data_IF_045409464887
#
_entry.id   IF_045409464887
#
_cell.length_a   1.000
_cell.length_b   1.000
_cell.length_c   1.000
_cell.angle_alpha   90.00
_cell.angle_beta   90.00
_cell.angle_gamma   90.00
#
_symmetry.space_group_name_H-M   'P 1'
#
loop_
_entity.id
_entity.type
_entity.pdbx_description
1 polymer ?
#
# COMPACT_ATOMS: atom_id res chain seq x y z
N UNK A 1 16.41 9.44 15.13
CA UNK A 1 16.71 9.94 13.74
C UNK A 1 16.03 11.53 13.91
N UNK A 2 16.15 12.52 13.01
CA UNK A 2 15.50 13.42 12.55
C UNK A 2 14.31 13.69 11.54
N UNK A 3 12.75 14.15 12.58
CA UNK A 3 11.71 14.55 12.18
C UNK A 3 12.14 15.96 11.76
N UNK A 4 12.11 16.48 10.06
CA UNK A 4 12.39 16.98 9.66
C UNK A 4 10.99 18.21 8.74
N UNK A 5 11.11 19.44 8.44
CA UNK A 5 10.35 20.07 7.78
C UNK A 5 9.50 19.41 7.14
N UNK A 6 10.49 18.91 5.92
CA UNK A 6 9.93 18.12 4.87
C UNK A 6 8.88 16.93 5.19
N UNK A 7 9.44 16.09 6.12
CA UNK A 7 8.53 14.96 6.74
C UNK A 7 7.02 15.56 7.16
N UNK A 8 6.70 17.09 8.03
CA UNK A 8 5.76 17.50 8.19
C UNK A 8 4.93 17.91 7.26
N UNK A 9 5.77 18.54 6.26
CA UNK A 9 5.13 18.66 4.84
C UNK A 9 4.67 17.70 3.95
N UNK A 10 4.86 16.88 4.00
CA UNK A 10 4.89 15.45 3.59
C UNK A 10 2.99 15.38 4.34
N UNK A 11 3.33 15.02 5.93
CA UNK A 11 2.23 14.69 6.34
C UNK A 11 0.88 15.39 6.35
N UNK A 12 0.76 16.66 5.87
CA UNK A 12 0.21 17.83 5.52
C UNK A 12 -0.64 17.31 4.10
N UNK A 13 -0.27 16.96 2.96
CA UNK A 13 0.02 16.85 1.97
C UNK A 13 -0.79 15.34 2.04
N UNK A 14 -0.35 14.60 2.61
CA UNK A 14 -1.07 13.25 3.23
C UNK A 14 -2.34 13.16 3.46
N UNK A 15 -2.76 13.92 4.53
CA UNK A 15 -4.25 14.64 5.14
C UNK A 15 -5.16 14.90 3.54
N UNK A 16 -4.28 15.89 2.84
CA UNK A 16 -5.09 16.31 1.55
C UNK A 16 -5.62 15.50 0.49
N UNK A 17 -4.61 14.59 0.38
CA UNK A 17 -4.66 13.70 -1.03
C UNK A 17 -5.77 12.76 0.32
N UNK A 18 -5.94 12.36 1.25
CA UNK A 18 -6.97 11.38 1.63
C UNK A 18 -8.35 12.13 1.52
N UNK A 19 -8.52 13.22 2.10
CA UNK A 19 -9.96 13.98 1.77
C UNK A 19 -10.54 13.90 0.15
N UNK A 20 -9.16 14.04 -0.49
CA UNK A 20 -9.40 14.54 -2.15
C UNK A 20 -9.82 13.12 -2.59
N UNK A 21 -9.08 11.96 -2.46
CA UNK A 21 -9.58 10.40 -2.68
C UNK A 21 -11.04 10.32 -1.76
N UNK A 22 -11.44 10.62 -0.54
CA UNK A 22 -12.79 9.99 -0.39
C UNK A 22 -14.06 11.06 -1.26
N UNK A 23 -13.55 12.42 -1.12
CA UNK A 23 -14.58 13.08 -2.47
C UNK A 23 -14.61 12.40 -3.81
N UNK A 24 -13.44 12.20 -4.03
CA UNK A 24 -12.92 11.84 -5.70
C UNK A 24 -14.02 10.15 -5.40
N UNK A 25 -13.90 9.21 -4.49
CA UNK A 25 -14.95 8.15 -4.45
C UNK A 25 -15.90 8.43 -4.60
N UNK A 26 -16.76 9.20 -3.63
CA UNK A 26 -18.27 9.52 -3.30
C UNK A 26 -18.79 9.94 -4.64
N UNK A 27 -17.33 11.15 -5.18
CA UNK A 27 -18.13 11.45 -6.56
C UNK A 27 -18.60 10.87 -7.79
N UNK A 28 -17.78 9.87 -8.06
CA UNK A 28 -17.13 8.76 -9.11
C UNK A 28 -18.87 7.61 -8.26
N UNK A 29 -19.17 7.65 -7.63
CA UNK A 29 -19.84 6.55 -7.30
C UNK A 29 -21.63 7.41 -7.67
N UNK A 30 -21.52 8.85 -7.04
CA UNK A 30 -23.17 9.61 -7.94
C UNK A 30 -22.84 9.72 -8.91
N UNK A 31 -21.64 9.56 -9.77
CA UNK A 31 -21.88 9.51 -11.37
C UNK A 31 -21.89 8.74 -12.17
N UNK A 32 -21.82 7.18 -11.06
CA UNK A 32 -21.64 5.67 -11.78
C UNK A 32 -23.68 5.80 -11.58
N UNK A 33 -24.47 6.23 -10.44
CA UNK A 33 -25.85 5.92 -9.96
C UNK A 33 -26.51 7.00 -11.22
N UNK A 34 -26.14 7.98 -11.29
CA UNK A 34 -26.94 8.77 -12.54
C UNK A 34 -26.71 8.73 -13.84
N UNK A 35 -25.63 8.25 -14.27
CA UNK A 35 -25.34 7.63 -15.78
C UNK A 35 -26.04 5.83 -15.68
N UNK A 36 -27.01 5.70 -14.87
CA UNK A 36 -27.54 4.48 -14.54
C UNK A 36 -26.96 3.03 -14.60
N UNK A 37 -25.46 3.17 -14.27
CA UNK A 37 -24.51 2.18 -14.00
C UNK A 37 -24.67 1.63 -12.31
N UNK A 38 -25.85 1.04 -12.02
CA UNK A 38 -25.74 0.90 -11.02
C UNK A 38 -24.93 -0.08 -10.38
N UNK A 39 -24.60 -1.33 -10.78
CA UNK A 39 -23.41 -2.68 -10.12
C UNK A 39 -22.01 -1.48 -10.35
N UNK A 40 -21.58 -0.61 -11.01
CA UNK A 40 -20.33 -0.09 -11.13
C UNK A 40 -20.40 1.07 -9.62
N UNK A 41 -21.64 1.76 -9.23
CA UNK A 41 -21.60 2.75 -8.26
C UNK A 41 -21.91 2.04 -7.22
N UNK A 42 -22.25 0.81 -6.80
CA UNK A 42 -23.12 -0.47 -5.67
C UNK A 42 -21.06 -0.96 -5.74
N UNK A 43 -20.23 -1.11 -6.25
CA UNK A 43 -19.24 -1.85 -6.26
C UNK A 43 -18.14 -1.07 -6.07
N UNK A 44 -17.90 0.19 -6.27
CA UNK A 44 -17.41 0.97 -5.70
C UNK A 44 -17.76 1.64 -4.42
N UNK A 45 -18.94 1.72 -4.14
CA UNK A 45 -18.76 2.25 -2.49
C UNK A 45 -19.10 0.75 -1.77
N UNK A 46 -18.99 0.01 -2.14
CA UNK A 46 -18.64 -1.55 -1.04
C UNK A 46 -17.16 -1.60 -1.48
N UNK A 47 -16.36 -1.01 -2.03
CA UNK A 47 -15.10 -0.96 -1.91
C UNK A 47 -14.53 0.08 -1.09
N UNK A 48 -15.08 1.36 -1.24
CA UNK A 48 -14.83 2.22 -0.01
C UNK A 48 -15.23 2.18 1.49
N UNK A 49 -16.95 1.24 1.60
CA UNK A 49 -16.87 1.07 2.57
C UNK A 49 -16.07 0.40 3.40
N UNK A 50 -15.79 -1.04 3.03
CA UNK A 50 -14.92 -2.00 3.04
C UNK A 50 -13.19 -1.57 3.53
N UNK A 51 -12.65 -1.22 2.69
CA UNK A 51 -11.77 -0.27 2.63
C UNK A 51 -11.66 0.40 4.00
N UNK A 52 -12.79 1.28 4.35
CA UNK A 52 -12.60 2.40 5.20
C UNK A 52 -12.66 1.82 6.57
N UNK A 53 -13.78 0.88 6.51
CA UNK A 53 -13.90 0.19 8.10
C UNK A 53 -12.65 -0.64 8.43
N UNK A 54 -11.90 -1.63 7.55
CA UNK A 54 -10.77 -2.10 7.82
C UNK A 54 -9.87 -1.44 8.23
N UNK A 55 -9.36 -0.15 8.18
CA UNK A 55 -8.69 0.67 8.68
C UNK A 55 -9.06 1.57 9.72
N UNK A 56 -10.46 1.92 9.96
CA UNK A 56 -10.57 2.21 11.28
C UNK A 56 -10.53 1.25 12.09
N UNK A 57 -10.76 0.03 12.00
CA UNK A 57 -10.44 -1.09 13.19
C UNK A 57 -9.00 -1.24 13.40
N UNK A 58 -8.03 -1.08 12.36
CA UNK A 58 -6.70 -0.92 12.49
C UNK A 58 -5.95 0.18 13.39
N UNK A 59 -7.27 1.33 12.87
CA UNK A 59 -6.87 2.91 13.68
C UNK A 59 -6.99 2.75 14.79
N UNK A 60 -8.62 2.03 15.47
CA UNK A 60 -9.20 2.33 17.05
C UNK A 60 -8.07 1.28 17.45
N UNK A 61 -7.63 0.02 16.94
CA UNK A 61 -6.39 -1.18 17.94
C UNK A 61 -5.41 -0.39 18.10
N UNK A 62 -4.84 0.26 17.54
CA UNK A 62 -3.17 1.11 17.44
C UNK A 62 -3.78 2.32 18.35
N UNK A 63 -4.56 2.97 18.84
CA UNK A 63 -4.86 3.65 19.09
C UNK A 63 -5.09 3.81 20.78
N UNK A 64 -6.03 2.37 21.25
CA UNK A 64 -5.87 1.71 21.90
C UNK A 64 -4.69 1.21 22.97
N UNK A 65 -3.87 0.67 22.14
CA UNK A 65 -2.67 0.15 22.48
C UNK A 65 -1.94 1.37 22.82
N UNK A 66 -2.04 2.74 22.26
CA UNK A 66 -1.25 3.96 22.70
C UNK A 66 -1.62 4.75 23.93
N UNK A 67 -2.91 4.14 24.26
CA UNK A 67 -3.85 5.37 24.80
C UNK A 67 -3.35 4.42 26.51
N UNK A 68 -3.78 3.02 26.44
CA UNK A 68 -2.69 1.94 27.35
C UNK A 68 -1.44 2.79 27.83
N UNK A 69 -0.35 2.48 26.71
CA UNK A 69 0.64 3.09 27.52
C UNK A 69 0.77 4.38 28.09
N UNK A 70 -0.16 5.66 27.91
CA UNK A 70 -0.10 6.66 28.42
C UNK A 70 -1.02 6.67 29.65
N UNK A 71 -1.66 5.67 30.07
CA UNK A 71 -2.56 5.97 30.88
C UNK A 71 -4.25 6.45 31.03
N UNK A 72 -3.77 6.72 30.12
CA UNK A 72 -5.57 7.78 29.29
C UNK A 72 -7.09 7.13 29.04
N UNK A 73 -7.82 7.61 29.82
CA UNK A 73 -9.26 6.65 30.11
C UNK A 73 -10.26 7.17 29.18
N UNK A 74 -10.40 7.94 28.36
CA UNK A 74 -11.18 8.24 27.32
C UNK A 74 -11.47 6.75 26.28
N UNK A 75 -10.81 5.67 26.01
CA UNK A 75 -11.45 5.15 25.35
C UNK A 75 -12.76 5.01 24.46
N UNK A 76 -13.75 5.31 25.52
CA UNK A 76 -15.27 5.76 24.75
C UNK A 76 -15.65 6.31 23.56
N UNK A 77 -15.03 7.81 24.19
CA UNK A 77 -15.17 8.81 22.85
C UNK A 77 -14.50 8.34 22.13
N UNK A 78 -12.98 7.87 21.36
CA UNK A 78 -11.88 7.47 20.68
C UNK A 78 -12.94 6.19 19.39
N UNK A 79 -13.69 5.35 20.22
CA UNK A 79 -14.38 4.37 19.65
C UNK A 79 -14.99 4.88 19.06
N UNK A 80 -16.39 5.93 19.68
CA UNK A 80 -17.35 6.76 18.95
C UNK A 80 -16.75 6.99 17.86
N UNK A 81 -16.31 7.80 18.28
CA UNK A 81 -15.85 8.69 16.98
C UNK A 81 -14.94 8.05 15.47
N UNK A 82 -14.52 6.83 15.73
CA UNK A 82 -14.09 5.67 14.57
C UNK A 82 -15.47 4.82 14.09
N UNK A 83 -16.40 4.77 14.84
CA UNK A 83 -17.77 4.09 14.33
C UNK A 83 -18.39 5.04 13.42
N UNK A 84 -17.93 6.66 13.37
CA UNK A 84 -17.99 8.27 13.09
C UNK A 84 -17.27 7.95 11.72
N UNK A 85 -16.53 6.69 11.37
CA UNK A 85 -15.11 6.97 10.10
C UNK A 85 -14.30 8.68 10.51
N UNK A 86 -14.33 8.98 11.73
CA UNK A 86 -13.80 10.59 12.21
C UNK A 86 -12.05 9.34 13.08
N UNK A 87 -12.16 8.33 13.18
CA UNK A 87 -11.16 7.90 13.42
C UNK A 87 -9.63 8.24 13.26
N UNK A 88 -9.41 7.68 11.62
CA UNK A 88 -8.47 8.01 10.98
C UNK A 88 -8.03 9.61 11.02
N UNK A 89 -9.40 10.77 10.85
CA UNK A 89 -9.06 12.04 11.17
C UNK A 89 -8.00 12.33 12.71
N UNK A 90 -8.75 11.67 13.56
CA UNK A 90 -7.96 11.94 14.72
C UNK A 90 -6.50 11.60 14.86
N UNK A 91 -6.03 10.51 14.34
CA UNK A 91 -4.47 10.35 14.04
C UNK A 91 -3.88 11.26 13.17
N UNK A 92 -4.42 12.08 12.08
CA UNK A 92 -3.41 12.55 11.26
C UNK A 92 -3.91 13.95 12.13
N UNK A 93 -4.57 14.46 12.89
CA UNK A 93 -4.41 15.58 14.01
C UNK A 93 -3.37 15.52 14.98
N UNK A 94 -3.21 14.38 15.85
CA UNK A 94 -2.28 13.76 16.45
C UNK A 94 -0.91 13.55 15.66
N UNK A 95 -0.88 13.07 14.32
CA UNK A 95 0.88 12.98 13.90
C UNK A 95 1.08 15.03 13.48
N UNK A 96 0.27 15.47 12.96
CA UNK A 96 0.49 17.04 12.60
C UNK A 96 0.65 17.86 13.64
N UNK A 97 -0.14 17.43 14.87
CA UNK A 97 -0.07 18.41 16.03
C UNK A 97 1.62 17.69 16.86
N UNK A 98 2.34 16.74 16.95
CA UNK A 98 3.59 16.33 17.15
C UNK A 98 4.69 16.35 16.11
N UNK A 99 4.11 16.42 14.89
CA UNK A 99 5.17 16.98 14.02
C UNK A 99 5.80 18.38 14.18
N UNK A 100 4.46 19.12 14.44
CA UNK A 100 4.61 20.71 14.76
C UNK A 100 5.37 21.12 15.53
N UNK A 101 5.15 20.11 16.78
CA UNK A 101 5.84 20.53 18.21
C UNK A 101 7.21 20.24 18.22
N UNK A 102 7.60 18.66 17.35
CA UNK A 102 8.65 18.79 16.84
C UNK A 102 9.64 19.73 16.24
N UNK A 103 8.84 20.05 14.88
CA UNK A 103 9.70 21.27 14.27
C UNK A 103 9.66 22.33 14.44
N UNK A 104 8.63 23.10 14.79
CA UNK A 104 8.44 24.38 15.37
C UNK A 104 9.02 25.08 16.51
N UNK A 105 8.61 24.49 17.73
CA UNK A 105 8.32 24.32 18.72
C UNK A 105 9.45 24.36 20.24
N UNK A 106 10.48 23.03 19.31
CA UNK A 106 11.44 22.10 20.27
C UNK A 106 12.75 23.55 19.81
N UNK A 107 12.65 24.73 19.75
CA UNK A 107 13.80 25.66 19.95
C UNK A 107 13.82 26.43 21.49
N UNK A 108 12.83 26.70 22.15
CA UNK A 108 12.38 27.64 23.40
C UNK A 108 11.93 26.90 24.55
N UNK A 109 12.83 25.84 25.03
CA UNK A 109 12.43 25.50 26.20
C UNK A 109 13.63 24.41 27.18
N UNK A 110 14.78 25.15 27.88
CA UNK A 110 15.61 24.95 28.49
C UNK A 110 15.68 23.51 29.12
N UNK A 111 16.35 23.17 29.66
CA UNK A 111 16.83 22.01 31.00
C UNK A 111 16.16 22.18 31.94
N UNK A 112 15.76 21.25 32.79
CA UNK A 112 15.44 20.66 33.67
C UNK A 112 14.07 20.10 33.85
N UNK A 113 13.92 19.00 33.42
CA UNK A 113 13.01 17.97 34.49
C UNK A 113 13.75 15.97 33.76
N UNK A 114 14.06 15.43 34.82
CA UNK A 114 14.67 14.40 34.64
C UNK A 114 13.38 13.34 34.09
N UNK A 115 13.01 13.62 33.35
CA UNK A 115 11.88 12.33 32.66
C UNK A 115 12.11 11.68 31.56
N UNK A 116 12.42 9.66 31.54
CA UNK A 116 13.71 9.44 30.93
C UNK A 116 12.05 8.56 29.52
N UNK A 117 11.81 9.70 28.74
CA UNK A 117 10.82 9.36 27.89
C UNK A 117 10.49 9.50 26.95
N UNK A 118 11.68 8.64 25.92
CA UNK A 118 11.26 8.53 24.32
C UNK A 118 11.70 10.06 23.57
N UNK A 119 12.91 9.47 22.32
CA UNK A 119 13.19 10.95 21.30
C UNK A 119 11.96 10.85 20.69
N UNK A 120 11.43 12.55 20.80
CA UNK A 120 10.16 13.10 20.11
C UNK A 120 10.23 13.04 18.72
N UNK A 121 11.48 12.58 18.27
CA UNK A 121 11.10 12.63 16.28
C UNK A 121 10.96 11.42 16.28
N UNK A 122 11.38 10.40 17.01
CA UNK A 122 11.58 8.84 16.85
C UNK A 122 9.76 8.94 17.14
N UNK A 123 9.32 9.20 17.62
CA UNK A 123 7.60 9.20 17.83
C UNK A 123 7.05 9.92 16.93
N UNK A 124 7.39 10.74 16.25
CA UNK A 124 6.58 11.61 15.14
C UNK A 124 7.07 10.80 13.99
N UNK A 125 7.87 9.62 13.95
CA UNK A 125 8.57 9.00 13.05
C UNK A 125 7.81 7.93 12.63
N UNK A 126 7.10 7.18 14.09
CA UNK A 126 6.64 5.81 14.53
C UNK A 126 4.84 6.38 14.28
N UNK A 127 4.75 6.87 14.54
CA UNK A 127 3.09 7.48 14.04
C UNK A 127 2.81 8.30 12.54
N UNK A 128 3.50 8.58 11.95
CA UNK A 128 3.74 8.85 10.86
C UNK A 128 4.07 7.64 10.15
N UNK A 129 4.59 6.77 9.79
CA UNK A 129 4.87 5.02 9.58
C UNK A 129 3.49 4.18 9.73
N UNK A 130 2.64 4.28 10.84
CA UNK A 130 1.44 3.99 10.71
C UNK A 130 0.49 4.45 10.22
N UNK A 131 0.13 5.65 9.67
CA UNK A 131 -0.42 6.83 8.97
C UNK A 131 -0.43 6.26 7.41
N UNK A 132 1.11 6.08 6.95
CA UNK A 132 1.65 5.31 6.05
C UNK A 132 1.05 3.87 5.32
N UNK A 133 0.78 2.76 6.66
CA UNK A 133 0.33 1.93 6.87
C UNK A 133 -1.10 1.45 6.51
N UNK A 134 -1.68 2.54 7.08
CA UNK A 134 -2.82 2.79 7.11
C UNK A 134 -3.57 2.35 5.72
N UNK A 135 -2.65 3.89 4.70
CA UNK A 135 -3.14 4.55 3.75
C UNK A 135 -2.99 3.45 2.64
N UNK A 136 -1.95 2.88 3.28
CA UNK A 136 -1.34 1.14 2.10
C UNK A 136 -2.50 0.21 2.08
N UNK A 137 -3.48 -0.11 3.37
CA UNK A 137 -3.97 -0.96 3.28
C UNK A 137 -5.24 -0.74 2.61
N UNK A 138 -5.97 0.54 2.71
CA UNK A 138 -7.19 1.35 2.21
C UNK A 138 -6.74 1.58 0.60
N UNK A 139 -5.41 1.65 0.19
CA UNK A 139 -5.28 1.98 -0.97
C UNK A 139 -5.39 0.20 -1.86
N UNK A 140 -4.64 -0.73 -1.02
CA UNK A 140 -4.75 -1.92 -1.82
C UNK A 140 -6.52 -2.56 -1.80
N UNK A 141 -7.19 -2.05 -0.69
CA UNK A 141 -8.43 -3.09 -0.23
C UNK A 141 -9.78 -2.23 -1.56
N UNK A 142 -9.54 -0.96 -1.33
CA UNK A 142 -10.15 -0.21 -2.28
C UNK A 142 -9.57 0.34 -3.39
N UNK A 143 -8.40 0.88 -3.70
CA UNK A 143 -7.96 1.43 -4.91
C UNK A 143 -7.41 0.57 -5.71
N UNK A 144 -7.08 -0.53 -5.69
CA UNK A 144 -6.83 -1.69 -6.41
C UNK A 144 -7.76 -2.36 -7.28
N UNK A 145 -9.14 -2.72 -6.43
CA UNK A 145 -10.61 -3.11 -6.95
C UNK A 145 -11.38 -2.20 -7.70
N UNK A 146 -11.19 -0.75 -7.47
CA UNK A 146 -11.80 0.43 -8.38
C UNK A 146 -11.32 0.89 -9.73
N UNK A 147 -9.63 0.36 -9.41
CA UNK A 147 -8.63 0.41 -10.42
C UNK A 147 -9.32 -0.61 -11.83
N UNK A 148 -9.48 -2.12 -11.22
CA UNK A 148 -10.01 -3.13 -12.16
C UNK A 148 -10.95 -2.49 -12.60
N UNK A 149 -12.11 -2.10 -11.77
CA UNK A 149 -13.22 -1.32 -12.12
C UNK A 149 -13.04 -0.18 -13.19
N UNK A 150 -12.91 0.70 -13.32
CA UNK A 150 -12.28 1.71 -13.94
C UNK A 150 -11.75 1.47 -15.46
N UNK A 151 -10.66 0.52 -15.38
CA UNK A 151 -9.99 -0.15 -16.65
C UNK A 151 -11.38 -0.87 -17.35
N UNK A 152 -11.71 -1.43 -16.82
CA UNK A 152 -12.99 -2.55 -17.29
C UNK A 152 -14.13 -1.81 -17.93
N UNK A 153 -14.56 -0.17 -16.98
CA UNK A 153 -15.65 0.12 -17.69
C UNK A 153 -14.97 1.27 -19.14
N UNK A 154 -13.91 1.70 -18.72
CA UNK A 154 -13.44 2.21 -19.94
C UNK A 154 -12.94 1.41 -21.20
N UNK A 155 -12.86 0.21 -21.10
CA UNK A 155 -12.86 -0.71 -22.48
C UNK A 155 -13.66 -1.01 -22.97
N UNK A 156 -14.57 -1.26 -22.14
CA UNK A 156 -16.27 -1.55 -22.19
C UNK A 156 -16.81 -0.37 -23.19
N UNK A 157 -16.26 1.04 -22.81
CA UNK A 157 -17.87 1.67 -23.31
C UNK A 157 -16.56 2.28 -24.80
N UNK A 158 -15.11 1.84 -24.80
CA UNK A 158 -14.65 1.40 -26.20
C UNK A 158 -14.48 3.39 -26.86
N UNK A 159 -14.98 3.72 -26.17
CA UNK A 159 -14.45 5.76 -26.88
C UNK A 159 -13.38 5.98 -26.18
N UNK A 160 -12.22 6.43 -26.33
CA UNK A 160 -10.96 7.11 -26.18
C UNK A 160 -11.37 8.55 -25.62
N UNK A 161 -11.72 9.06 -24.06
CA UNK A 161 -11.82 10.26 -23.67
C UNK A 161 -9.99 10.43 -22.58
N UNK A 162 -9.29 11.50 -23.02
CA UNK A 162 -8.31 11.97 -22.84
C UNK A 162 -8.17 11.88 -21.21
N UNK A 163 -9.40 12.15 -20.67
CA UNK A 163 -9.65 12.62 -19.45
C UNK A 163 -10.04 11.71 -18.84
N UNK A 164 -10.83 10.25 -19.34
CA UNK A 164 -10.53 9.26 -18.35
C UNK A 164 -9.13 8.46 -18.23
N UNK A 165 -8.46 8.10 -19.77
CA UNK A 165 -7.16 7.66 -19.80
C UNK A 165 -5.99 8.38 -18.43
N UNK A 166 -6.32 9.65 -18.04
CA UNK A 166 -5.58 10.49 -16.79
C UNK A 166 -6.02 10.06 -15.62
N UNK A 167 -7.18 10.28 -15.21
CA UNK A 167 -7.82 9.45 -14.39
C UNK A 167 -7.43 8.10 -13.84
N UNK A 168 -7.41 7.09 -14.80
CA UNK A 168 -6.80 6.05 -15.19
C UNK A 168 -5.03 5.97 -14.68
N UNK A 169 -4.81 6.30 -15.15
CA UNK A 169 -3.11 6.31 -14.91
C UNK A 169 -2.84 7.68 -13.35
N UNK A 170 -3.21 8.62 -13.54
CA UNK A 170 -3.30 8.63 -11.89
C UNK A 170 -3.76 8.31 -10.70
N UNK A 171 -4.68 7.50 -10.96
CA UNK A 171 -4.80 6.09 -10.35
C UNK A 171 -3.82 5.16 -9.91
N UNK A 172 -3.45 4.61 -10.99
CA UNK A 172 -2.03 3.95 -10.89
C UNK A 172 -0.67 4.54 -10.42
N UNK A 173 -0.53 5.79 -10.59
CA UNK A 173 0.24 6.22 -10.15
C UNK A 173 0.22 6.64 -8.78
N UNK A 174 -0.91 6.43 -7.93
CA UNK A 174 -1.48 6.68 -6.45
C UNK A 174 -1.13 5.18 -5.96
N UNK A 175 -1.40 4.37 -6.44
CA UNK A 175 -1.32 3.36 -5.93
C UNK A 175 0.06 2.66 -5.41
N UNK A 176 0.81 3.23 -6.77
CA UNK A 176 2.30 3.03 -6.85
C UNK A 176 3.11 3.64 -5.95
N UNK A 177 2.58 5.24 -5.30
CA UNK A 177 3.49 6.04 -4.84
C UNK A 177 3.02 5.56 -3.29
N UNK A 178 2.02 5.34 -2.76
CA UNK A 178 1.39 4.67 -1.07
C UNK A 178 2.11 3.25 -1.55
N UNK A 179 2.47 2.81 -1.91
CA UNK A 179 3.42 1.41 -1.61
C UNK A 179 4.87 2.44 -1.25
N UNK A 180 5.20 3.14 -1.92
CA UNK A 180 7.26 3.95 -2.34
C UNK A 180 7.13 4.52 -0.81
N UNK A 181 5.24 5.06 -0.34
CA UNK A 181 6.03 6.32 0.67
C UNK A 181 6.23 5.17 2.08
N UNK A 182 5.30 4.40 1.97
CA UNK A 182 5.47 2.97 3.51
C UNK A 182 6.30 2.47 3.44
N UNK A 183 7.37 1.90 2.54
CA UNK A 183 8.65 1.41 2.47
C UNK A 183 9.52 2.59 2.65
N UNK A 184 9.01 3.69 2.60
CA UNK A 184 10.21 4.93 2.53
C UNK A 184 10.12 4.91 3.94
N UNK A 185 8.81 5.09 5.02
CA UNK A 185 8.47 5.60 5.99
C UNK A 185 8.71 4.65 7.16
N UNK A 186 8.56 3.15 6.82
CA UNK A 186 8.90 1.62 7.43
C UNK A 186 10.43 1.41 7.24
N UNK A 187 11.29 1.89 6.51
CA UNK A 187 12.83 2.06 6.74
C UNK A 187 13.12 3.16 7.44
N UNK A 188 12.77 4.02 7.99
CA UNK A 188 13.02 5.64 9.00
C UNK A 188 12.61 5.30 10.06
N UNK A 189 11.46 4.29 10.54
CA UNK A 189 10.92 3.92 11.73
C UNK A 189 12.05 2.72 12.54
N UNK A 190 12.65 2.16 11.31
CA UNK A 190 13.55 0.82 11.93
C UNK A 190 15.32 1.57 11.99
N UNK A 191 15.77 1.51 12.76
CA UNK A 191 17.18 1.89 13.20
C UNK A 191 17.99 1.19 12.69
N UNK A 192 17.65 -0.40 12.50
CA UNK A 192 18.55 -1.35 12.02
C UNK A 192 18.29 -1.63 10.70
N UNK A 193 17.76 -0.48 9.59
CA UNK A 193 17.41 -0.71 8.28
C UNK A 193 17.91 0.70 7.54
N UNK A 194 18.56 0.01 6.35
CA UNK A 194 19.52 1.22 5.73
C UNK A 194 18.01 2.12 5.23
N UNK A 195 18.37 3.74 4.89
CA UNK A 195 17.50 4.69 4.15
C UNK A 195 17.18 4.76 3.14
N UNK A 196 16.06 4.79 2.15
CA UNK A 196 16.53 5.22 0.60
C UNK A 196 16.77 6.22 0.49
N UNK A 197 17.79 6.44 0.64
CA UNK A 197 18.71 7.78 0.76
C UNK A 197 18.11 7.81 -1.06
N UNK A 198 18.06 9.23 -1.28
CA UNK A 198 18.34 9.69 -3.23
C UNK A 198 17.18 9.80 -3.58
N UNK A 199 16.65 10.19 -4.94
CA UNK A 199 15.80 10.50 -6.01
C UNK A 199 15.59 9.01 -6.75
N UNK A 200 16.82 8.63 -7.14
CA UNK A 200 16.95 7.07 -7.80
C UNK A 200 16.26 6.03 -7.49
N UNK A 201 16.50 5.65 -6.35
CA UNK A 201 16.25 4.46 -5.17
C UNK A 201 14.60 4.42 -5.24
N UNK A 202 14.25 5.84 -5.35
CA UNK A 202 12.43 5.90 -5.14
C UNK A 202 12.11 5.67 -6.40
N UNK A 203 12.49 6.44 -7.01
CA UNK A 203 11.76 6.35 -8.90
C UNK A 203 12.00 5.47 -9.52
N UNK A 204 13.24 4.29 -9.53
CA UNK A 204 12.60 3.32 -9.75
C UNK A 204 12.32 1.77 -8.71
N UNK A 205 12.26 2.25 -7.64
CA UNK A 205 10.75 1.59 -6.87
C UNK A 205 9.61 2.06 -7.52
N UNK A 206 9.35 2.78 -7.47
CA UNK A 206 7.81 3.66 -8.15
C UNK A 206 7.63 3.17 -9.49
N UNK A 207 8.47 2.93 -10.32
CA UNK A 207 8.12 2.28 -12.08
C UNK A 207 8.19 1.16 -11.64
N UNK A 208 8.93 0.32 -10.67
CA UNK A 208 9.18 -1.29 -11.00
C UNK A 208 7.60 -1.29 -10.28
N UNK A 209 7.27 -0.78 -9.08
CA UNK A 209 5.44 -0.82 -8.82
C UNK A 209 4.55 -0.57 -9.49
N UNK A 210 4.83 0.28 -10.41
CA UNK A 210 3.57 0.87 -11.38
C UNK A 210 3.12 -0.25 -12.59
N UNK A 211 4.33 -0.34 -13.09
CA UNK A 211 4.84 -0.97 -14.55
C UNK A 211 3.88 -3.17 -14.25
N UNK A 212 4.39 -3.05 -12.96
CA UNK A 212 3.89 -4.56 -12.50
C UNK A 212 2.75 -4.35 -11.96
N UNK A 213 2.21 -3.08 -11.53
CA UNK A 213 0.42 -3.37 -11.18
C UNK A 213 0.01 -3.36 -12.40
N UNK A 214 0.21 -2.00 -13.19
CA UNK A 214 -0.29 -1.94 -14.58
C UNK A 214 -0.73 -2.92 -15.73
N UNK A 215 0.55 -4.09 -15.50
CA UNK A 215 0.21 -5.56 -16.73
C UNK A 215 -0.39 -6.08 -15.88
N UNK A 216 -0.02 -6.47 -14.82
CA UNK A 216 -1.58 -7.24 -14.15
C UNK A 216 -2.56 -6.95 -13.73
N UNK A 217 -3.22 -5.60 -13.72
CA UNK A 217 -4.50 -4.87 -13.37
C UNK A 217 -5.19 -5.13 -14.47
N UNK A 218 -4.74 -4.33 -16.25
CA UNK A 218 -4.98 -5.18 -17.35
C UNK A 218 -4.77 -6.33 -17.59
N UNK A 219 -4.34 -7.26 -17.08
CA UNK A 219 -4.29 -8.58 -17.77
C UNK A 219 -6.04 -9.42 -16.93
N UNK A 220 -6.07 -9.02 -15.11
CA UNK A 220 -7.55 -8.90 -14.69
C UNK A 220 -8.23 -8.53 -15.37
N UNK A 221 -8.39 -7.52 -15.82
CA UNK A 221 -9.14 -6.91 -16.86
C UNK A 221 -9.80 -7.31 -17.80
N UNK A 222 -8.47 -8.30 -18.98
CA UNK A 222 -8.97 -8.84 -19.81
C UNK A 222 -9.27 -10.13 -19.78
N UNK A 223 -9.19 -10.95 -18.53
CA UNK A 223 -9.54 -11.93 -17.99
C UNK A 223 -11.10 -12.35 -17.50
N UNK A 224 -11.46 -10.74 -17.42
CA UNK A 224 -13.16 -10.42 -17.09
C UNK A 224 -14.01 -10.22 -18.14
N UNK A 225 -13.26 -9.68 -19.18
CA UNK A 225 -13.95 -10.08 -20.53
C UNK A 225 -14.00 -10.98 -20.94
N UNK A 226 -13.24 -12.02 -20.29
CA UNK A 226 -13.47 -13.74 -20.75
C UNK A 226 -14.41 -14.05 -20.43
N UNK A 227 -14.04 -14.16 -19.12
CA UNK A 227 -15.29 -15.02 -18.12
C UNK A 227 -15.10 -14.02 -16.69
N UNK A 228 -16.41 -13.69 -16.37
CA UNK A 228 -16.30 -12.50 -14.80
C UNK A 228 -15.90 -14.08 -13.89
N UNK A 229 -16.69 -15.23 -13.84
CA UNK A 229 -16.31 -16.38 -12.88
C UNK A 229 -14.93 -16.90 -12.69
N UNK A 230 -14.39 -17.18 -14.17
CA UNK A 230 -13.27 -17.28 -14.40
C UNK A 230 -11.92 -16.33 -13.36
N UNK A 231 -12.51 -15.37 -13.70
CA UNK A 231 -11.27 -14.11 -13.24
C UNK A 231 -11.63 -13.57 -11.69
N UNK A 232 -12.91 -13.89 -11.49
CA UNK A 232 -13.11 -13.88 -9.85
C UNK A 232 -12.54 -15.09 -8.95
N UNK A 233 -12.59 -16.50 -9.51
CA UNK A 233 -11.98 -17.87 -9.08
C UNK A 233 -10.57 -17.78 -9.03
N UNK A 234 -10.02 -16.93 -9.90
CA UNK A 234 -8.75 -17.09 -9.96
C UNK A 234 -8.06 -15.80 -8.87
N UNK A 235 -8.89 -15.09 -8.74
CA UNK A 235 -8.56 -13.81 -8.16
C UNK A 235 -8.85 -14.40 -5.98
N UNK A 236 -9.98 -14.96 -6.01
CA UNK A 236 -10.39 -15.74 -4.81
C UNK A 236 -8.97 -16.65 -4.71
N UNK A 237 -8.64 -17.52 -5.66
CA UNK A 237 -7.31 -18.49 -5.33
C UNK A 237 -6.10 -17.84 -5.01
N UNK A 238 -6.31 -16.73 -5.95
CA UNK A 238 -4.67 -16.31 -5.32
C UNK A 238 -4.63 -15.55 -3.72
N UNK A 239 -6.09 -15.21 -3.52
CA UNK A 239 -6.13 -14.61 -1.81
C UNK A 239 -6.16 -15.44 -1.09
N UNK A 240 -6.35 -16.62 -1.35
CA UNK A 240 -6.33 -17.75 -0.54
C UNK A 240 -5.01 -18.23 -0.46
N UNK A 241 -4.27 -18.33 -1.58
CA UNK A 241 -2.77 -18.88 -1.38
C UNK A 241 -2.25 -17.77 -1.05
N UNK A 242 -2.36 -16.20 -0.71
CA UNK A 242 -1.60 -14.96 -0.22
C UNK A 242 -1.85 -15.61 1.05
N UNK A 243 -3.20 -15.69 1.67
CA UNK A 243 -3.65 -15.73 3.44
C UNK A 243 -3.20 -17.10 4.07
N UNK A 244 -3.15 -18.16 3.19
CA UNK A 244 -2.14 -19.23 4.07
C UNK A 244 -0.87 -18.92 3.76
N UNK A 245 -0.23 -18.32 2.91
CA UNK A 245 1.30 -17.75 3.16
C UNK A 245 1.13 -17.04 4.56
N UNK A 246 0.69 -15.96 4.60
CA UNK A 246 0.55 -14.92 5.49
C UNK A 246 0.28 -15.72 7.03
N UNK A 247 -0.57 -16.88 7.33
CA UNK A 247 -0.60 -17.57 7.92
C UNK A 247 0.61 -18.57 8.18
N UNK A 248 1.57 -19.37 7.39
CA UNK A 248 2.67 -20.14 7.76
C UNK A 248 3.48 -19.38 8.21
N UNK A 249 3.92 -18.31 7.84
CA UNK A 249 4.94 -17.08 8.17
C UNK A 249 4.28 -16.91 9.39
N UNK A 250 3.58 -17.12 10.44
CA UNK A 250 3.12 -16.69 11.55
C UNK A 250 3.72 -15.59 12.21
N UNK A 251 2.88 -14.19 11.14
CA UNK A 251 3.25 -12.76 11.67
C UNK A 251 2.18 -12.47 12.66
N UNK A 252 3.07 -11.65 13.88
CA UNK A 252 3.07 -10.88 14.95
C UNK A 252 2.81 -9.36 14.97
N UNK A 253 2.16 -8.97 13.92
CA UNK A 253 2.10 -7.50 14.03
C UNK A 253 1.11 -6.81 15.15
N UNK A 254 0.14 -7.47 15.19
CA UNK A 254 -1.13 -6.78 16.09
C UNK A 254 -0.88 -7.58 17.64
N UNK A 255 -0.85 -7.23 19.22
CA UNK A 255 -0.92 -7.83 20.55
C UNK A 255 -2.00 -8.94 20.46
N UNK A 256 -3.47 -8.22 19.72
CA UNK A 256 -4.43 -9.42 19.58
C UNK A 256 -4.84 -10.19 18.31
N UNK A 257 -5.01 -11.37 19.00
CA UNK A 257 -4.89 -12.59 18.09
C UNK A 257 -6.32 -12.09 17.32
N UNK A 258 -7.42 -11.60 17.25
CA UNK A 258 -8.50 -10.91 16.22
C UNK A 258 -7.82 -9.87 15.19
N UNK A 259 -7.21 -9.31 15.47
CA UNK A 259 -6.50 -8.62 14.79
C UNK A 259 -5.53 -8.52 14.10
N UNK A 260 -4.51 -9.65 14.64
CA UNK A 260 -3.60 -10.52 13.59
C UNK A 260 -4.51 -10.91 12.41
N UNK A 261 -5.39 -11.97 12.57
CA UNK A 261 -6.18 -12.79 11.58
C UNK A 261 -6.52 -11.73 10.22
N UNK A 262 -7.16 -10.31 11.15
CA UNK A 262 -7.64 -9.66 10.14
C UNK A 262 -6.60 -9.09 9.46
N UNK A 263 -5.53 -8.84 9.82
CA UNK A 263 -4.00 -8.19 9.48
C UNK A 263 -3.83 -9.04 8.15
N UNK A 264 -3.33 -10.66 8.60
CA UNK A 264 -3.04 -11.85 7.56
C UNK A 264 -4.36 -12.16 6.64
N UNK A 265 -5.70 -11.24 6.72
CA UNK A 265 -6.87 -11.48 5.30
C UNK A 265 -6.34 -10.05 4.97
N UNK A 266 -5.99 -9.42 4.89
CA UNK A 266 -5.62 -7.69 3.89
C UNK A 266 -4.18 -8.21 3.54
N UNK A 267 -3.27 -8.74 4.22
CA UNK A 267 -2.08 -9.01 3.74
C UNK A 267 -2.59 -10.25 2.73
N UNK A 268 -3.30 -10.81 2.42
CA UNK A 268 -3.59 -12.06 1.42
C UNK A 268 -4.15 -11.52 -0.06
N UNK A 269 -5.18 -10.00 0.60
CA UNK A 269 -5.75 -9.43 -0.54
C UNK A 269 -4.59 -8.39 -1.50
N UNK A 270 -3.57 -8.11 -0.24
CA UNK A 270 -2.19 -7.24 -1.02
C UNK A 270 -1.37 -7.80 -1.93
N UNK A 271 -1.50 -9.08 -1.15
CA UNK A 271 -0.10 -10.22 -2.18
C UNK A 271 -1.28 -10.35 -3.70
N UNK A 272 -2.29 -10.61 -3.63
CA UNK A 272 -3.27 -10.40 -5.16
C UNK A 272 -2.51 -9.36 -5.99
N UNK A 273 -2.43 -8.54 -5.59
CA UNK A 273 -1.82 -6.90 -6.42
C UNK A 273 -0.45 -7.16 -6.25
N UNK A 274 0.54 -6.98 -5.23
CA UNK A 274 2.28 -6.98 -5.30
C UNK A 274 2.09 -7.86 -4.40
N UNK A 275 3.96 -8.07 -4.60
CA UNK A 275 4.22 -8.86 -3.44
C UNK A 275 4.79 -7.70 -2.51
N UNK A 276 4.17 -8.48 -1.50
CA UNK A 276 4.53 -7.82 0.48
C UNK A 276 4.82 -8.35 1.11
N UNK A 277 6.50 -7.87 1.61
CA UNK A 277 7.21 -8.46 2.15
C UNK A 277 6.78 -8.80 3.33
N UNK A 278 6.56 -9.72 3.87
CA UNK A 278 5.68 -10.23 5.23
C UNK A 278 6.80 -10.49 6.30
N UNK A 279 7.61 -10.82 6.38
CA UNK A 279 8.85 -11.08 7.13
C UNK A 279 10.12 -10.41 6.71
N UNK A 280 10.47 -9.67 6.33
CA UNK A 280 11.48 -8.63 6.62
C UNK A 280 12.78 -9.21 6.53
N UNK A 281 13.18 -10.79 6.51
CA UNK A 281 14.24 -11.25 5.79
C UNK A 281 14.20 -12.32 4.81
N UNK A 282 15.50 -12.72 4.06
CA UNK A 282 15.92 -13.37 3.28
C UNK A 282 14.43 -13.46 2.26
N UNK A 283 13.91 -12.38 1.30
CA UNK A 283 13.00 -12.29 0.58
C UNK A 283 13.21 -12.98 -0.90
N UNK A 284 14.49 -13.13 -1.46
CA UNK A 284 15.34 -13.55 -2.42
C UNK A 284 13.95 -14.64 -2.59
N UNK A 285 14.92 -15.88 -2.33
CA UNK A 285 13.65 -16.79 -3.28
C UNK A 285 12.22 -17.04 -2.95
N UNK A 286 11.32 -16.12 -1.97
CA UNK A 286 9.81 -15.83 -1.81
C UNK A 286 9.38 -14.42 -3.21
N UNK A 287 10.56 -13.52 -3.32
CA UNK A 287 10.10 -13.07 -4.26
C UNK A 287 10.32 -13.35 -5.19
N UNK A 288 11.54 -14.24 -5.99
CA UNK A 288 11.41 -14.85 -7.31
C UNK A 288 10.32 -15.77 -7.75
N UNK A 289 9.79 -16.49 -6.44
CA UNK A 289 8.65 -17.63 -6.88
C UNK A 289 7.77 -17.16 -7.32
N UNK A 290 7.18 -15.45 -6.44
CA UNK A 290 6.13 -14.95 -6.86
C UNK A 290 6.00 -14.16 -8.04
N UNK A 291 6.71 -13.29 -8.36
CA UNK A 291 7.35 -13.02 -9.55
C UNK A 291 7.06 -13.94 -11.05
N UNK A 292 7.83 -15.06 -10.77
CA UNK A 292 7.58 -16.38 -11.39
C UNK A 292 5.98 -16.54 -11.93
N UNK A 293 5.53 -16.81 -11.04
CA UNK A 293 3.87 -17.47 -10.97
C UNK A 293 3.46 -16.04 -11.71
N UNK A 294 3.71 -14.84 -11.23
CA UNK A 294 2.83 -13.62 -12.11
C UNK A 294 3.50 -13.62 -13.05
N UNK A 295 4.53 -13.75 -14.00
CA UNK A 295 4.77 -13.67 -15.33
C UNK A 295 4.05 -14.74 -16.17
N UNK A 296 3.79 -16.24 -15.14
CA UNK A 296 3.86 -17.23 -15.96
C UNK A 296 1.21 -16.82 -15.95
N UNK A 297 0.89 -16.39 -14.72
CA UNK A 297 -0.36 -15.86 -15.15
C UNK A 297 -0.09 -15.20 -16.01
N UNK A 298 0.40 -14.27 -15.98
CA UNK A 298 0.41 -12.79 -17.25
C UNK A 298 0.24 -13.31 -18.52
N UNK A 299 1.19 -14.10 -18.51
CA UNK A 299 1.07 -14.90 -20.26
C UNK A 299 -0.02 -15.99 -20.13
N UNK A 300 -0.01 -16.77 -19.30
CA UNK A 300 -1.11 -17.96 -19.30
C UNK A 300 -2.83 -17.24 -19.76
N UNK A 301 -3.36 -16.12 -19.54
CA UNK A 301 -4.17 -14.98 -19.62
C UNK A 301 -4.27 -14.37 -20.93
N UNK A 302 -3.04 -13.70 -21.67
CA UNK A 302 -2.36 -13.30 -22.58
C UNK A 302 -2.96 -14.60 -23.81
N UNK A 303 -2.19 -15.66 -23.21
CA UNK A 303 -2.43 -17.09 -24.36
C UNK A 303 -4.05 -16.92 -24.40
N UNK A 304 -5.02 -17.35 -23.69
CA UNK A 304 -6.00 -17.35 -23.24
C UNK A 304 -6.83 -16.88 -23.94
N UNK A 305 -6.43 -15.20 -24.00
CA UNK A 305 -7.40 -13.67 -25.24
C UNK A 305 -6.92 -14.10 -25.93
N UNK A 306 -6.21 -14.48 -26.40
CA UNK A 306 -5.48 -14.67 -27.90
C UNK A 306 -5.54 -15.71 -28.70
N UNK A 307 -6.04 -16.90 -27.78
CA UNK A 307 -6.82 -18.29 -28.62
C UNK A 307 -8.56 -18.08 -28.65
N UNK A 308 -9.31 -17.37 -28.03
CA UNK A 308 -10.33 -17.10 -27.98
C UNK A 308 -10.51 -15.59 -27.76
N UNK A 309 -9.94 -14.68 -28.78
CA UNK A 309 -10.95 -13.44 -29.02
C UNK A 309 -12.17 -12.95 -29.40
N UNK A 310 -12.17 -12.40 -28.20
CA UNK A 310 -13.74 -11.26 -27.97
C UNK A 310 -13.85 -10.90 -29.12
N UNK A 311 -15.02 -11.00 -29.92
CA UNK A 311 -16.13 -10.34 -30.90
C UNK A 311 -16.09 -8.92 -30.58
N UNK A 312 -15.98 -8.54 -28.84
CA UNK A 312 -16.29 -7.11 -28.78
C UNK A 312 -14.74 -6.03 -28.78
N UNK A 313 -13.39 -7.04 -29.42
CA UNK A 313 -12.19 -6.47 -29.37
C UNK A 313 -12.20 -6.41 -31.03
N UNK A 314 -12.39 -5.23 -31.88
CA UNK A 314 -11.47 -4.95 -33.11
C UNK A 314 -10.35 -4.92 -32.85
N UNK A 315 -9.69 -5.88 -34.06
CA UNK A 315 -8.55 -5.68 -34.63
C UNK A 315 -7.64 -4.83 -33.85
N UNK A 316 -8.09 -3.39 -34.03
CA UNK A 316 -7.19 -2.27 -33.90
C UNK A 316 -7.18 -2.08 -32.76
N UNK A 317 -8.29 -2.61 -31.78
CA UNK A 317 -7.50 -2.17 -29.79
C UNK A 317 -7.02 -3.39 -29.18
N UNK A 318 -7.49 -4.52 -29.71
CA UNK A 318 -6.73 -6.20 -29.33
C UNK A 318 -5.07 -6.25 -29.55
N UNK A 319 -4.43 -5.19 -30.32
CA UNK A 319 -2.88 -5.57 -30.10
C UNK A 319 -2.45 -4.22 -29.88
N UNK A 320 -3.00 -3.27 -29.14
CA UNK A 320 -2.36 -2.13 -28.65
C UNK A 320 -2.73 -2.95 -27.14
N UNK A 321 -3.86 -3.23 -26.81
CA UNK A 321 -3.70 -3.33 -25.33
C UNK A 321 -2.89 -4.19 -25.00
N UNK A 322 -2.76 -5.40 -25.75
CA UNK A 322 -1.87 -6.59 -25.69
C UNK A 322 -0.26 -5.97 -25.84
N UNK A 323 -0.04 -5.25 -26.06
CA UNK A 323 1.16 -4.61 -26.46
C UNK A 323 1.53 -3.87 -25.37
N UNK A 324 0.63 -3.22 -24.54
CA UNK A 324 1.04 -2.70 -23.09
C UNK A 324 1.21 -3.33 -22.45
N UNK A 325 0.42 -4.61 -22.12
CA UNK A 325 0.61 -5.20 -21.15
C UNK A 325 1.57 -5.98 -21.00
N UNK A 326 2.55 -6.38 -22.01
CA UNK A 326 3.47 -6.92 -22.29
C UNK A 326 4.61 -5.70 -22.46
N UNK A 327 4.50 -5.06 -22.68
CA UNK A 327 5.70 -3.93 -22.67
C UNK A 327 5.37 -3.77 -21.06
N UNK A 328 4.75 -3.48 -20.27
CA UNK A 328 4.49 -2.96 -18.52
C UNK A 328 4.89 -4.21 -17.77
N UNK A 329 5.22 -5.39 -18.22
CA UNK A 329 5.46 -6.85 -17.88
C UNK A 329 7.13 -6.76 -17.95
N UNK A 330 7.51 -6.14 -18.90
CA UNK A 330 8.76 -6.65 -19.21
C UNK A 330 9.62 -5.08 -18.75
N UNK A 331 9.27 -4.23 -18.49
CA UNK A 331 9.37 -2.61 -17.99
C UNK A 331 9.47 -3.00 -16.62
N UNK A 332 8.47 -3.61 -15.80
CA UNK A 332 8.17 -4.00 -14.44
C UNK A 332 9.70 -5.13 -13.97
N UNK A 333 9.68 -6.01 -15.07
CA UNK A 333 10.62 -6.94 -14.55
C UNK A 333 12.17 -6.18 -14.62
N UNK A 334 12.42 -5.29 -15.60
CA UNK A 334 13.55 -4.36 -15.93
C UNK A 334 13.83 -3.46 -14.77
N UNK A 335 12.95 -2.80 -14.19
CA UNK A 335 12.58 -1.71 -12.93
C UNK A 335 12.89 -2.61 -11.68
N UNK A 336 12.11 -3.75 -11.60
CA UNK A 336 12.58 -4.84 -10.56
C UNK A 336 14.06 -5.14 -10.30
N UNK A 337 14.89 -5.53 -11.31
CA UNK A 337 16.32 -6.22 -11.39
C UNK A 337 17.05 -5.04 -11.30
N UNK A 338 16.74 -3.98 -11.61
CA UNK A 338 17.51 -2.79 -12.19
C UNK A 338 17.34 -2.20 -10.19
N UNK A 339 16.42 -2.07 -9.91
CA UNK A 339 16.05 -1.92 -7.91
C UNK A 339 16.84 -2.63 -7.06
N UNK A 340 16.70 -4.26 -7.80
CA UNK A 340 17.47 -5.45 -6.20
C UNK A 340 18.73 -5.56 -7.04
N UNK A 341 19.09 -5.00 -8.17
CA UNK A 341 20.58 -5.24 -8.30
C UNK A 341 21.44 -4.22 -8.50
N UNK A 342 20.77 -2.77 -8.39
CA UNK A 342 21.64 -1.42 -7.97
C UNK A 342 21.24 -1.03 -6.57
N UNK A 343 19.98 -0.71 -6.56
CA UNK A 343 19.60 0.67 -5.33
C UNK A 343 19.28 -0.28 -4.39
N UNK A 344 18.96 -1.61 -4.00
CA UNK A 344 18.68 -1.71 -2.56
C UNK A 344 19.75 -1.54 -1.51
N UNK A 345 18.99 -1.12 -0.31
CA UNK A 345 20.24 -0.08 0.39
C UNK A 345 21.01 -1.67 1.13
N UNK A 346 20.62 -2.84 1.13
CA UNK A 346 21.61 -3.57 1.77
C UNK A 346 22.50 -4.36 0.85
N UNK A 347 22.46 -3.93 -0.52
CA UNK A 347 23.78 -4.36 -1.52
C UNK A 347 24.83 -3.15 -1.99
N UNK A 348 24.40 -1.87 -1.48
CA UNK A 348 25.37 -0.56 -1.49
C UNK A 348 26.17 -0.74 -0.26
N UNK A 349 25.71 -1.49 0.79
CA UNK A 349 27.09 -1.72 2.30
C UNK A 349 27.75 -3.00 1.42
N UNK A 350 27.20 -4.19 0.96
CA UNK A 350 28.39 -5.54 0.34
C UNK A 350 29.62 -4.73 -0.13
N UNK A 351 29.05 -3.79 -0.66
CA UNK A 351 30.67 -2.90 -1.52
C UNK A 351 31.21 -1.84 -0.84
N UNK A 352 30.99 -1.58 0.63
CA UNK A 352 31.55 -0.76 1.83
C UNK A 352 31.89 -1.38 3.06
N UNK A 353 32.63 -2.39 3.13
CA UNK A 353 33.36 -2.92 4.17
C UNK A 353 32.66 -3.56 4.85
N UNK A 354 33.48 -4.62 5.46
CA UNK A 354 33.76 -5.32 7.25
C UNK A 354 33.98 -4.54 8.27
N UNK A 355 33.21 -4.66 8.90
CA UNK A 355 33.86 -4.32 10.37
C UNK A 355 32.88 -4.87 11.27
N UNK A 356 33.38 -5.67 12.74
CA UNK A 356 32.54 -6.23 13.62
C UNK A 356 31.89 -5.39 14.32
N UNK A 357 30.61 -5.74 14.81
CA UNK A 357 29.95 -5.20 15.94
C UNK A 357 29.37 -5.70 17.12
N UNK A 358 29.76 -5.19 17.76
CA UNK A 358 29.53 -5.23 19.69
C UNK A 358 27.83 -4.95 19.65
N UNK A 359 27.24 -6.17 20.47
CA UNK A 359 25.97 -5.43 20.74
C UNK A 359 25.61 -4.48 21.00
N UNK A 360 24.48 -3.82 20.83
CA UNK A 360 23.62 -3.04 22.07
C UNK A 360 22.39 -3.18 21.79
N UNK A 361 21.26 -2.23 22.75
CA UNK A 361 20.11 -2.94 23.41
C UNK A 361 19.00 -2.80 22.94
N UNK A 362 18.03 -3.64 22.27
CA UNK A 362 16.45 -4.01 22.91
C UNK A 362 15.67 -2.81 23.27
N UNK A 363 14.90 -2.15 22.12
CA UNK A 363 13.18 -1.21 22.93
C UNK A 363 12.40 -1.39 21.37
N UNK A 364 11.21 -1.69 21.58
CA UNK A 364 9.82 -1.86 21.03
C UNK A 364 9.56 -0.89 20.09
N UNK A 365 9.05 -1.09 18.75
CA UNK A 365 8.43 -0.25 17.36
C UNK A 365 7.37 -1.57 16.81
N UNK A 366 6.73 -1.32 16.85
CA UNK A 366 5.05 -2.26 15.81
C UNK A 366 5.76 -2.81 14.78
N UNK A 367 6.10 -1.68 13.97
CA UNK A 367 7.17 -2.31 12.68
C UNK A 367 8.47 -3.10 12.98
N UNK A 368 9.38 -3.36 14.25
CA UNK A 368 9.91 -4.41 14.20
C UNK A 368 9.39 -5.76 14.46
N UNK A 369 8.13 -6.16 14.67
CA UNK A 369 7.91 -7.10 15.06
C UNK A 369 7.12 -7.53 13.54
N UNK A 370 7.42 -7.16 12.56
CA UNK A 370 7.64 -7.23 11.19
C UNK A 370 8.95 -7.90 10.54
N UNK A 371 10.09 -7.57 11.16
CA UNK A 371 11.12 -8.14 11.09
C UNK A 371 11.94 -9.17 11.89
N UNK A 372 10.95 -9.38 13.23
CA UNK A 372 11.70 -10.43 14.09
C UNK A 372 10.99 -11.74 13.91
N UNK A 373 12.02 -13.05 14.48
CA UNK A 373 12.19 -13.93 13.86
C UNK A 373 12.25 -14.66 12.26
#
# INVERSE_FOLDING_TARGET
MKYTKCNFTMSVLGIIIYVTDLVADILLSVRYFHNGQYVFGVLTLSFVLCGTLIVQCFSYSWLKDDLKKTGQENEHYFLLLHCFQGGVFTRYWFALRKGYHVVFKHSKRTSNFMEEQTDPHKEAIDITTDLSMLRLFETYLEGCPQLILQLYAFLERGQANLSQYAVIMISCCAISWSTVDYQVALRKSLPDKNLLSGFCPKLTYLFYKLFTLLSWTLSIVLLLFVDVKIALFLLLFLWIIGFLWACIRQTQFCNSLSMEFLYRIVVGVILVFTFFNIKGQDTKCPMSCYYTIRVLGTLGILTVFWTYPLSIFNSDYFIPISAIVVLALLLGIVFLTVYYGVFHPNRIVEAQHDETDGKSPQRDCRMRYFLMD
#
